data_IF_446047841660
#
_entry.id   IF_446047841660
#
_cell.length_a   1.000
_cell.length_b   1.000
_cell.length_c   1.000
_cell.angle_alpha   90.00
_cell.angle_beta   90.00
_cell.angle_gamma   90.00
#
_symmetry.space_group_name_H-M   'P 1'
#
loop_
_entity.id
_entity.type
_entity.pdbx_description
1 polymer ?
#
# COMPACT_ATOMS: atom_id res chain seq x y z
N UNK A 1 -15.86 77.60 29.01
CA UNK A 1 -15.82 77.14 27.50
C UNK A 1 -14.19 76.80 27.81
N UNK A 2 -13.60 75.68 27.29
CA UNK A 2 -14.11 74.38 26.80
C UNK A 2 -13.37 73.46 27.45
N UNK A 3 -14.36 72.49 28.02
CA UNK A 3 -14.36 71.15 26.48
C UNK A 3 -13.01 70.44 25.92
N UNK A 4 -12.25 69.63 26.35
CA UNK A 4 -13.08 68.03 27.31
C UNK A 4 -12.23 67.39 27.32
N UNK A 5 -12.48 66.29 28.63
CA UNK A 5 -11.67 64.95 28.66
C UNK A 5 -12.59 63.86 27.76
N UNK A 6 -12.30 62.87 26.96
CA UNK A 6 -12.66 61.72 26.46
C UNK A 6 -11.63 60.49 26.91
N UNK A 7 -11.35 59.73 27.80
CA UNK A 7 -10.46 58.76 27.57
C UNK A 7 -11.42 57.63 27.02
N UNK A 8 -11.05 56.90 26.45
CA UNK A 8 -11.79 55.94 25.60
C UNK A 8 -11.08 54.75 26.18
N UNK A 9 -12.23 53.59 26.95
CA UNK A 9 -11.69 52.45 27.29
C UNK A 9 -12.38 51.27 26.61
N UNK A 10 -11.93 49.97 26.40
CA UNK A 10 -12.60 49.33 26.04
C UNK A 10 -13.42 48.53 24.53
N UNK A 11 -13.66 48.03 23.80
CA UNK A 11 -13.48 46.77 24.09
C UNK A 11 -12.58 45.67 22.86
N UNK A 12 -11.90 44.70 23.40
CA UNK A 12 -11.37 43.70 22.38
C UNK A 12 -12.57 43.17 21.71
N UNK A 13 -12.58 43.12 20.69
CA UNK A 13 -12.70 41.35 19.82
C UNK A 13 -11.98 40.98 18.14
N UNK A 14 -11.00 40.65 19.09
CA UNK A 14 -9.99 40.23 17.90
C UNK A 14 -10.88 38.82 17.31
N UNK A 15 -10.92 39.18 15.99
CA UNK A 15 -12.18 38.28 15.73
C UNK A 15 -10.60 37.17 15.07
N UNK A 16 -9.72 36.20 15.68
CA UNK A 16 -8.84 35.22 15.00
C UNK A 16 -9.82 34.48 14.54
N UNK A 17 -10.14 34.89 12.94
CA UNK A 17 -10.47 33.63 12.40
C UNK A 17 -9.13 33.15 12.20
N UNK A 18 -9.59 32.35 12.86
CA UNK A 18 -8.71 30.88 12.70
C UNK A 18 -9.18 29.98 11.35
N UNK A 19 -8.55 30.86 10.30
CA UNK A 19 -8.75 30.20 8.79
C UNK A 19 -7.77 28.64 8.84
N UNK A 20 -8.60 28.12 9.58
CA UNK A 20 -8.03 26.65 9.28
C UNK A 20 -7.71 26.31 7.95
N UNK A 21 -6.75 26.43 7.79
CA UNK A 21 -7.05 26.09 6.27
C UNK A 21 -6.89 24.70 6.48
N UNK A 22 -8.10 24.57 6.10
CA UNK A 22 -8.30 22.64 5.76
C UNK A 22 -7.36 22.32 4.34
N UNK A 23 -6.29 22.41 4.37
CA UNK A 23 -4.92 21.43 3.38
C UNK A 23 -6.05 20.22 2.82
N UNK A 24 -6.68 20.33 1.90
CA UNK A 24 -7.31 19.09 1.62
C UNK A 24 -5.92 18.22 1.17
N UNK A 25 -5.50 17.63 1.81
CA UNK A 25 -3.94 16.69 1.83
C UNK A 25 -5.23 15.52 1.55
N UNK A 26 -5.49 14.92 0.51
CA UNK A 26 -5.91 13.36 0.55
C UNK A 26 -4.93 12.67 1.96
N UNK A 27 -5.48 11.14 1.61
CA UNK A 27 -6.00 10.16 3.30
C UNK A 27 -4.06 10.23 3.61
N UNK A 28 -3.68 10.26 4.31
CA UNK A 28 -2.38 9.61 4.79
C UNK A 28 -1.65 7.95 4.02
N UNK A 29 -0.22 8.18 3.39
CA UNK A 29 -0.12 7.31 3.07
C UNK A 29 1.59 6.34 3.98
N UNK A 30 1.52 5.33 3.61
CA UNK A 30 2.55 4.46 4.10
C UNK A 30 3.33 3.78 3.25
N UNK A 31 5.04 4.12 3.60
CA UNK A 31 5.48 3.22 2.10
C UNK A 31 5.48 2.00 2.54
N UNK A 32 5.73 0.81 1.61
CA UNK A 32 5.79 -0.60 1.77
C UNK A 32 7.60 -0.85 0.28
N UNK A 33 8.08 -2.06 0.57
CA UNK A 33 8.31 -2.30 -0.28
C UNK A 33 8.31 -3.40 -0.67
N UNK A 34 8.65 -3.80 -2.35
CA UNK A 34 7.81 -5.25 -2.97
C UNK A 34 8.77 -6.21 -3.21
N UNK A 35 9.27 -7.16 -3.33
CA UNK A 35 10.25 -8.00 -4.23
C UNK A 35 9.11 -9.06 -5.02
N UNK A 36 9.57 -9.24 -6.43
CA UNK A 36 9.03 -10.48 -7.35
C UNK A 36 9.78 -11.34 -6.99
N UNK A 37 9.96 -12.61 -6.71
CA UNK A 37 10.95 -13.83 -6.86
C UNK A 37 10.38 -15.06 -7.48
N UNK A 38 11.37 -15.55 -8.19
CA UNK A 38 10.40 -16.80 -8.94
C UNK A 38 11.63 -18.18 -8.17
N UNK A 39 11.00 -18.75 -7.34
CA UNK A 39 12.18 -19.98 -7.00
C UNK A 39 12.03 -21.18 -8.31
N UNK A 40 11.12 -20.87 -9.14
CA UNK A 40 11.28 -22.01 -10.31
C UNK A 40 12.40 -21.47 -11.52
N UNK A 41 12.85 -20.10 -11.25
CA UNK A 41 13.55 -20.15 -12.47
C UNK A 41 15.14 -19.55 -11.86
N UNK A 42 16.13 -19.01 -12.35
CA UNK A 42 17.46 -18.17 -11.73
C UNK A 42 17.35 -16.91 -12.13
N UNK A 43 16.04 -16.34 -11.86
CA UNK A 43 15.57 -14.96 -12.23
C UNK A 43 16.53 -14.09 -10.96
N UNK A 44 17.26 -13.07 -11.15
CA UNK A 44 16.83 -12.27 -9.69
C UNK A 44 15.96 -11.60 -9.57
N UNK A 45 15.76 -11.75 -8.40
CA UNK A 45 14.56 -10.99 -7.60
C UNK A 45 14.67 -9.35 -8.12
N UNK A 46 13.21 -8.87 -8.64
CA UNK A 46 12.82 -7.80 -8.75
C UNK A 46 12.65 -6.54 -7.16
N UNK A 47 12.36 -5.76 -7.47
CA UNK A 47 12.03 -5.11 -6.00
C UNK A 47 11.72 -3.34 -6.29
N UNK A 48 10.74 -2.86 -5.55
CA UNK A 48 9.77 -2.28 -5.85
C UNK A 48 8.78 -1.39 -4.44
N UNK A 49 9.27 -0.16 -5.43
CA UNK A 49 8.96 1.00 -3.48
C UNK A 49 7.18 1.18 -3.87
N UNK A 50 6.47 1.24 -3.48
CA UNK A 50 4.98 1.78 -3.42
C UNK A 50 4.55 2.28 -2.07
N UNK A 51 3.09 2.99 -2.02
CA UNK A 51 2.56 3.41 -0.55
C UNK A 51 1.26 2.91 -0.78
N UNK A 52 0.49 2.87 0.39
CA UNK A 52 -0.49 2.38 0.69
C UNK A 52 -1.54 3.57 1.63
N UNK A 53 -2.45 3.36 1.02
CA UNK A 53 -3.16 4.82 2.00
C UNK A 53 -3.34 3.84 3.58
N UNK A 54 -3.70 4.65 4.79
CA UNK A 54 -3.66 4.26 5.81
C UNK A 54 -4.56 3.54 6.34
N UNK A 55 -4.73 2.46 6.48
CA UNK A 55 -6.03 1.40 6.64
C UNK A 55 -6.23 1.01 5.50
N UNK A 56 -5.57 1.33 4.15
CA UNK A 56 -6.28 0.57 2.86
C UNK A 56 -4.93 -0.89 2.93
N UNK A 57 -5.62 -1.52 1.45
CA UNK A 57 -5.36 -2.47 1.89
C UNK A 57 -4.04 -3.22 0.11
N UNK A 58 -3.69 -3.97 0.44
CA UNK A 58 -2.56 -3.89 -0.59
C UNK A 58 -2.35 -4.06 -1.59
N UNK A 59 -3.57 -4.61 -2.66
CA UNK A 59 -4.25 -4.28 -3.99
C UNK A 59 -4.00 -2.99 -3.79
N UNK A 60 -4.31 -1.97 -3.54
CA UNK A 60 -4.21 -0.87 -3.74
C UNK A 60 -2.94 0.02 -4.16
N UNK A 61 -2.18 -0.74 -2.99
CA UNK A 61 -0.66 -0.55 -3.62
C UNK A 61 0.11 -0.92 -4.78
N UNK A 62 -0.86 -2.02 -4.73
CA UNK A 62 -0.14 -2.97 -6.19
C UNK A 62 -0.60 -2.60 -7.45
N UNK A 63 -1.91 -1.56 -7.29
CA UNK A 63 -2.98 -0.80 -8.84
C UNK A 63 -1.79 0.49 -8.85
N UNK A 64 -1.66 1.36 -7.86
CA UNK A 64 -0.45 2.16 -7.83
C UNK A 64 0.74 1.75 -8.66
N UNK A 65 1.90 0.74 -8.19
CA UNK A 65 2.46 0.56 -8.69
C UNK A 65 2.51 -0.37 -10.39
N UNK A 66 1.57 -0.64 -10.92
CA UNK A 66 1.38 -0.59 -11.97
C UNK A 66 0.94 0.36 -13.17
N UNK A 67 0.50 1.14 -12.76
CA UNK A 67 0.31 2.75 -13.07
C UNK A 67 1.35 3.62 -13.41
N UNK A 68 2.22 3.49 -12.30
CA UNK A 68 3.86 4.35 -12.24
C UNK A 68 4.91 3.33 -12.92
N UNK A 69 4.32 2.26 -12.63
CA UNK A 69 5.56 1.23 -13.15
C UNK A 69 5.51 0.89 -14.26
N UNK A 70 6.16 1.01 -15.32
CA UNK A 70 6.20 0.06 -16.34
C UNK A 70 6.16 -1.71 -16.60
N UNK A 71 7.56 -1.61 -15.94
CA UNK A 71 7.74 -2.90 -15.46
C UNK A 71 6.95 -3.79 -14.69
N UNK A 72 6.38 -3.14 -13.48
CA UNK A 72 5.32 -3.94 -13.05
C UNK A 72 4.23 -4.08 -13.33
N UNK A 73 3.94 -5.62 -13.97
CA UNK A 73 2.21 -5.82 -14.07
C UNK A 73 1.89 -6.86 -13.14
N UNK A 74 0.55 -7.00 -13.01
CA UNK A 74 -0.33 -7.73 -11.74
C UNK A 74 -1.53 -8.53 -12.37
N UNK A 75 -2.11 -9.50 -12.35
CA UNK A 75 -3.42 -9.85 -12.58
C UNK A 75 -4.05 -10.09 -11.67
N UNK A 76 -5.07 -10.11 -11.48
CA UNK A 76 -6.06 -10.88 -10.12
C UNK A 76 -7.37 -11.56 -10.70
N UNK A 77 -7.67 -12.90 -9.98
CA UNK A 77 -9.22 -13.77 -10.56
C UNK A 77 -9.75 -13.55 -9.28
N UNK A 78 -10.63 -13.19 -9.91
CA UNK A 78 -11.90 -13.27 -8.65
C UNK A 78 -12.24 -14.49 -8.69
N UNK A 79 -12.48 -15.03 -7.58
CA UNK A 79 -12.85 -16.23 -6.84
C UNK A 79 -14.27 -16.26 -5.52
N UNK A 80 -14.97 -16.87 -6.27
CA UNK A 80 -16.44 -16.95 -5.26
C UNK A 80 -16.62 -16.77 -3.82
N UNK A 81 -15.67 -17.77 -3.24
CA UNK A 81 -14.97 -18.26 -2.06
C UNK A 81 -14.45 -17.52 -1.30
N UNK A 82 -13.36 -16.88 -1.92
CA UNK A 82 -12.15 -16.46 -1.58
C UNK A 82 -11.22 -15.47 -1.90
N UNK A 83 -12.29 -14.59 -2.70
CA UNK A 83 -12.50 -13.03 -3.52
C UNK A 83 -11.13 -13.00 -4.57
N UNK A 84 -10.65 -11.75 -4.37
CA UNK A 84 -9.05 -12.05 -5.04
C UNK A 84 -7.71 -12.82 -5.34
N UNK A 85 -7.74 -13.94 -6.05
CA UNK A 85 -6.51 -14.64 -5.99
C UNK A 85 -5.62 -13.28 -6.98
N UNK A 86 -4.22 -13.60 -6.66
CA UNK A 86 -3.06 -13.15 -7.41
C UNK A 86 -2.65 -14.17 -8.26
N UNK A 87 -2.88 -13.84 -9.73
CA UNK A 87 -2.93 -14.30 -10.49
C UNK A 87 -1.61 -14.87 -11.25
N UNK A 88 -1.43 -13.63 -11.93
CA UNK A 88 -0.29 -13.12 -12.16
C UNK A 88 0.78 -12.19 -11.94
N UNK A 89 2.13 -12.00 -11.59
CA UNK A 89 3.40 -10.90 -11.57
C UNK A 89 4.28 -11.02 -12.83
N UNK A 90 4.04 -9.56 -13.37
CA UNK A 90 5.39 -9.49 -14.41
C UNK A 90 5.18 -10.84 -15.93
N UNK A 91 3.89 -11.10 -16.31
CA UNK A 91 3.61 -12.30 -16.94
C UNK A 91 3.94 -13.28 -17.14
N UNK A 92 4.49 -13.66 -15.09
CA UNK A 92 4.25 -15.06 -15.06
C UNK A 92 3.11 -15.75 -13.66
N UNK A 93 2.16 -16.55 -14.67
CA UNK A 93 0.66 -16.38 -14.32
C UNK A 93 0.80 -18.13 -13.36
N UNK A 94 0.19 -18.27 -12.28
CA UNK A 94 -0.22 -19.17 -11.41
C UNK A 94 -1.02 -20.13 -12.41
N UNK A 95 -1.03 -22.02 -12.27
CA UNK A 95 -1.58 -22.69 -12.87
C UNK A 95 -1.75 -24.30 -12.24
N UNK A 96 -3.26 -24.28 -11.88
CA UNK A 96 -3.54 -25.67 -11.28
C UNK A 96 -2.87 -26.79 -11.72
N UNK A 97 -2.55 -27.08 -13.22
CA UNK A 97 -2.59 -27.97 -14.22
C UNK A 97 -0.39 -28.40 -13.49
N UNK A 98 0.03 -26.96 -13.74
CA UNK A 98 1.43 -27.13 -13.24
C UNK A 98 1.76 -27.14 -12.00
N UNK A 99 0.77 -27.17 -10.77
CA UNK A 99 0.66 -27.03 -9.35
C UNK A 99 1.48 -25.54 -9.37
N UNK A 100 1.18 -24.27 -9.89
CA UNK A 100 2.36 -23.13 -9.46
C UNK A 100 1.45 -21.81 -9.11
N UNK A 101 1.90 -21.68 -8.45
CA UNK A 101 1.02 -20.42 -7.76
C UNK A 101 1.96 -19.54 -7.20
N UNK A 102 1.05 -17.86 -6.75
CA UNK A 102 2.19 -16.83 -6.01
C UNK A 102 1.73 -17.00 -4.50
N UNK A 103 2.69 -17.11 -3.73
CA UNK A 103 2.91 -16.88 -2.46
C UNK A 103 3.37 -15.31 -1.79
N UNK A 104 2.33 -15.04 -0.92
CA UNK A 104 2.72 -13.83 -0.70
C UNK A 104 3.19 -13.64 0.99
N UNK A 105 4.63 -13.14 1.12
CA UNK A 105 5.35 -13.51 2.40
C UNK A 105 5.80 -12.10 2.66
N UNK A 106 5.72 -12.10 4.21
CA UNK A 106 6.19 -10.48 4.96
C UNK A 106 7.51 -11.33 5.00
N UNK A 107 8.62 -10.62 5.12
CA UNK A 107 9.85 -10.41 5.48
C UNK A 107 10.37 -9.57 6.58
N UNK A 108 10.76 -10.01 7.66
CA UNK A 108 11.22 -9.16 8.97
C UNK A 108 12.59 -9.89 9.58
N UNK A 109 13.59 -9.06 9.49
CA UNK A 109 14.95 -9.53 10.27
C UNK A 109 15.08 -10.62 9.21
N UNK A 110 15.17 -11.02 8.34
CA UNK A 110 15.92 -11.90 7.96
C UNK A 110 14.59 -13.73 7.96
N UNK A 111 13.73 -13.31 8.77
CA UNK A 111 12.39 -14.58 8.51
C UNK A 111 11.83 -14.46 7.47
N UNK A 112 10.89 -15.01 6.99
CA UNK A 112 9.78 -15.01 6.46
C UNK A 112 8.46 -16.16 6.72
N UNK A 113 7.62 -15.10 6.91
CA UNK A 113 5.97 -15.88 6.75
C UNK A 113 5.23 -15.23 5.96
N UNK A 114 4.12 -16.45 5.51
CA UNK A 114 2.94 -16.73 4.67
C UNK A 114 2.20 -15.91 5.37
N UNK A 115 1.52 -14.88 4.44
CA UNK A 115 0.32 -14.47 4.73
C UNK A 115 -1.14 -15.60 4.51
N UNK A 116 -2.04 -15.38 5.40
CA UNK A 116 -3.44 -16.08 5.48
C UNK A 116 -4.47 -15.86 4.66
N UNK A 117 -4.15 -14.02 4.27
CA UNK A 117 -5.09 -13.32 3.28
C UNK A 117 -4.58 -12.75 1.79
N UNK A 118 -5.61 -12.61 1.45
CA UNK A 118 -5.15 -12.14 -0.14
C UNK A 118 -4.54 -10.80 -0.50
N UNK A 119 -4.36 -10.07 -1.18
CA UNK A 119 -3.93 -8.68 -1.99
C UNK A 119 -5.11 -8.01 -1.62
N UNK A 120 -6.60 -8.00 -1.46
CA UNK A 120 -7.65 -7.62 -1.64
C UNK A 120 -7.99 -7.34 -0.08
N UNK A 121 -7.53 -7.99 1.27
CA UNK A 121 -7.63 -8.59 2.09
C UNK A 121 -6.86 -7.66 3.73
N UNK A 122 -5.05 -7.98 2.82
CA UNK A 122 -3.98 -7.73 3.35
C UNK A 122 -4.34 -6.19 3.94
N UNK A 123 -3.64 -5.86 5.07
CA UNK A 123 -3.44 -4.38 5.05
C UNK A 123 -2.28 -3.84 5.28
N UNK A 124 -1.46 -3.59 4.73
CA UNK A 124 0.31 -3.21 5.02
C UNK A 124 0.50 -2.58 6.21
N UNK A 125 1.09 -2.32 7.24
CA UNK A 125 2.62 -1.36 7.93
C UNK A 125 3.30 -0.69 7.59
N UNK A 126 3.77 0.61 8.23
CA UNK A 126 4.59 1.29 7.18
C UNK A 126 5.85 0.40 7.36
N UNK A 127 6.64 0.43 6.13
CA UNK A 127 7.96 -0.05 6.11
C UNK A 127 8.14 -1.62 5.81
N UNK A 128 6.92 -2.48 5.81
CA UNK A 128 6.84 -3.40 5.84
C UNK A 128 7.52 -4.01 4.26
N UNK A 129 8.41 -5.11 3.97
CA UNK A 129 8.62 -6.04 3.37
C UNK A 129 7.98 -6.95 2.50
N UNK A 130 7.14 -6.64 1.56
CA UNK A 130 6.60 -7.90 0.91
C UNK A 130 6.89 -8.75 -0.64
N UNK A 131 6.89 -9.65 0.08
CA UNK A 131 7.44 -10.78 -1.19
C UNK A 131 6.30 -11.71 -1.89
N UNK A 132 6.26 -11.35 -3.29
CA UNK A 132 5.59 -12.12 -4.21
C UNK A 132 6.89 -13.18 -4.86
N UNK A 133 6.40 -14.50 -4.32
CA UNK A 133 7.33 -16.01 -4.63
C UNK A 133 6.59 -16.48 -5.32
N UNK A 134 7.23 -17.11 -6.65
CA UNK A 134 6.25 -18.01 -7.70
C UNK A 134 7.17 -19.45 -7.11
N UNK A 135 6.00 -20.27 -7.10
CA UNK A 135 6.15 -20.93 -6.04
C UNK A 135 5.52 -23.19 -6.44
N UNK A 136 5.60 -23.85 -6.08
CA UNK A 136 4.60 -25.20 -6.43
C UNK A 136 4.44 -25.34 -5.14
N UNK A 137 3.65 -25.74 -5.11
CA UNK A 137 2.33 -26.62 -3.61
C UNK A 137 3.31 -28.09 -3.54
N UNK A 138 3.88 -28.39 -4.16
CA UNK A 138 4.45 -30.02 -4.12
C UNK A 138 6.05 -30.06 -3.20
N UNK A 139 6.37 -28.89 -2.72
CA UNK A 139 7.75 -28.28 -2.22
C UNK A 139 8.03 -27.61 -1.12
N UNK A 140 6.68 -28.15 0.13
CA UNK A 140 6.46 -27.62 1.20
C UNK A 140 6.93 -28.61 2.39
#
# INVERSE_FOLDING_TARGET
MALGTAALLSVAFFLLSTQGAVTNTGPATLPIRLSVENDLSNMTPESYSSTVVEGGVLLGALRRLQETQEDFKFTVKEDPDFGLLLESVNGVAGSEREQTYWEILLESSGEYSRLDVGVGCYKPKAGEHIIFRFSTWGQQ
#
